data_IF_149474971813
#
_entry.id   IF_149474971813
#
_cell.length_a   1.000
_cell.length_b   1.000
_cell.length_c   1.000
_cell.angle_alpha   90.00
_cell.angle_beta   90.00
_cell.angle_gamma   90.00
#
_symmetry.space_group_name_H-M   'P 1'
#
loop_
_entity.id
_entity.type
_entity.pdbx_description
1 polymer ?
#
# COMPACT_ATOMS: atom_id res chain seq x y z
N UNK A 1 22.99 14.76 -54.65
CA UNK A 1 23.57 14.56 -53.19
C UNK A 1 23.30 14.43 -52.17
N UNK A 2 22.29 13.34 -51.72
CA UNK A 2 21.98 13.86 -50.35
C UNK A 2 21.63 12.35 -49.66
N UNK A 3 22.83 11.39 -48.99
CA UNK A 3 23.00 10.62 -48.67
C UNK A 3 21.89 10.45 -47.18
N UNK A 4 21.01 9.62 -47.89
CA UNK A 4 19.72 9.14 -46.80
C UNK A 4 20.30 8.26 -46.06
N UNK A 5 20.80 8.47 -44.52
CA UNK A 5 21.17 7.57 -43.61
C UNK A 5 20.10 6.54 -43.29
N UNK A 6 20.39 5.74 -43.37
CA UNK A 6 19.92 4.08 -43.85
C UNK A 6 20.27 3.76 -42.20
N UNK A 7 19.94 4.27 -40.94
CA UNK A 7 20.71 3.40 -39.64
C UNK A 7 19.11 3.03 -39.38
N UNK A 8 19.31 1.27 -39.04
CA UNK A 8 18.55 0.45 -38.25
C UNK A 8 17.88 -0.79 -39.28
N UNK A 9 18.31 -0.91 -40.25
CA UNK A 9 17.96 -1.97 -41.16
C UNK A 9 18.82 -3.42 -41.61
N UNK A 10 19.62 -3.36 -40.58
CA UNK A 10 21.10 -4.01 -40.52
C UNK A 10 19.96 -5.55 -39.36
N UNK A 11 20.09 -7.02 -39.99
CA UNK A 11 19.81 -7.86 -39.03
C UNK A 11 20.81 -8.05 -38.18
N UNK A 12 20.09 -8.42 -36.76
CA UNK A 12 20.57 -8.59 -35.50
C UNK A 12 21.17 -9.91 -35.35
N UNK A 13 22.66 -10.16 -34.89
CA UNK A 13 23.47 -11.21 -35.01
C UNK A 13 22.61 -12.32 -33.57
N UNK A 14 22.89 -13.28 -34.20
CA UNK A 14 22.26 -14.89 -33.67
C UNK A 14 22.80 -14.82 -32.18
N UNK A 15 23.79 -14.49 -32.07
CA UNK A 15 24.92 -14.08 -30.57
C UNK A 15 24.28 -13.34 -29.60
N UNK A 16 23.99 -11.64 -30.73
CA UNK A 16 23.20 -11.02 -29.87
C UNK A 16 22.11 -11.04 -29.52
N UNK A 17 21.47 -11.72 -30.24
CA UNK A 17 19.75 -12.35 -29.56
C UNK A 17 19.90 -13.24 -28.55
N UNK A 18 20.92 -14.17 -28.35
CA UNK A 18 20.82 -15.05 -27.23
C UNK A 18 20.92 -14.26 -26.11
N UNK A 19 21.92 -13.45 -26.56
CA UNK A 19 22.85 -12.55 -25.53
C UNK A 19 21.85 -11.77 -24.08
N UNK A 20 20.84 -11.23 -25.22
CA UNK A 20 19.77 -10.07 -25.19
C UNK A 20 18.59 -11.34 -24.27
N UNK A 21 17.82 -12.88 -24.78
CA UNK A 21 17.36 -13.34 -24.22
C UNK A 21 17.86 -13.81 -23.05
N UNK A 22 18.99 -14.02 -23.03
CA UNK A 22 19.62 -14.39 -21.65
C UNK A 22 19.88 -13.76 -20.56
N UNK A 23 20.11 -12.34 -20.84
CA UNK A 23 19.71 -11.38 -20.20
C UNK A 23 18.51 -11.44 -19.47
N UNK A 24 17.32 -11.27 -20.00
CA UNK A 24 15.53 -11.23 -20.16
C UNK A 24 15.60 -12.73 -19.11
N UNK A 25 15.61 -13.73 -19.23
CA UNK A 25 15.94 -15.02 -18.40
C UNK A 25 16.63 -14.70 -16.69
N UNK A 26 17.74 -13.55 -16.80
CA UNK A 26 18.65 -13.82 -15.41
C UNK A 26 17.51 -12.63 -14.79
N UNK A 27 17.21 -11.36 -15.34
CA UNK A 27 16.30 -10.54 -14.89
C UNK A 27 14.70 -10.80 -14.38
N UNK A 28 14.04 -11.51 -14.88
CA UNK A 28 12.94 -12.39 -14.66
C UNK A 28 13.14 -13.48 -13.43
N UNK A 29 14.50 -14.31 -13.49
CA UNK A 29 14.49 -15.11 -12.46
C UNK A 29 14.21 -16.67 -13.72
N UNK A 30 13.54 -16.24 -14.86
CA UNK A 30 13.28 -17.48 -15.94
C UNK A 30 14.22 -18.79 -16.22
N UNK A 31 13.83 -20.13 -16.14
CA UNK A 31 14.77 -20.82 -16.46
C UNK A 31 14.96 -20.89 -18.07
N UNK A 32 15.99 -20.51 -18.59
CA UNK A 32 16.84 -20.78 -20.16
C UNK A 32 16.86 -21.96 -20.96
N UNK A 33 16.25 -22.83 -20.02
CA UNK A 33 16.32 -24.11 -20.54
C UNK A 33 14.87 -24.40 -21.07
N UNK A 34 13.65 -23.71 -20.91
CA UNK A 34 12.69 -23.50 -21.11
C UNK A 34 11.84 -22.42 -21.99
N UNK A 35 12.73 -22.04 -22.41
CA UNK A 35 13.12 -21.18 -23.70
C UNK A 35 13.53 -21.55 -24.92
N UNK A 36 12.25 -22.04 -25.76
CA UNK A 36 12.30 -22.59 -26.92
C UNK A 36 12.75 -21.50 -28.32
N UNK A 37 13.90 -21.58 -28.63
CA UNK A 37 14.70 -20.48 -29.30
C UNK A 37 14.75 -21.09 -30.56
N UNK A 38 14.14 -21.35 -32.48
CA UNK A 38 14.49 -21.58 -33.38
C UNK A 38 14.52 -20.72 -34.62
N UNK A 39 15.58 -21.28 -35.89
CA UNK A 39 15.67 -20.55 -36.25
C UNK A 39 15.81 -21.61 -37.84
N UNK A 40 14.68 -21.45 -38.57
CA UNK A 40 14.62 -22.21 -39.48
C UNK A 40 14.29 -21.31 -41.14
N UNK A 41 15.46 -21.71 -41.98
CA UNK A 41 15.31 -20.68 -42.80
C UNK A 41 15.55 -19.48 -42.94
N UNK A 42 16.05 -18.46 -42.14
CA UNK A 42 16.39 -17.35 -41.25
C UNK A 42 14.86 -16.97 -40.33
N UNK A 43 13.70 -17.78 -40.42
CA UNK A 43 12.41 -17.06 -40.35
C UNK A 43 13.09 -17.33 -38.41
N UNK A 44 12.61 -16.54 -37.74
CA UNK A 44 12.79 -16.38 -36.47
C UNK A 44 11.60 -17.01 -35.22
N UNK A 45 11.25 -18.08 -34.67
CA UNK A 45 10.58 -18.75 -33.97
C UNK A 45 11.11 -18.74 -32.57
N UNK A 46 10.06 -18.33 -31.57
CA UNK A 46 10.17 -18.42 -30.19
C UNK A 46 9.07 -19.22 -29.66
N UNK A 47 9.35 -20.02 -28.58
CA UNK A 47 8.02 -20.23 -27.74
C UNK A 47 8.12 -20.82 -26.61
N UNK A 48 7.49 -20.21 -25.48
CA UNK A 48 8.20 -20.41 -23.77
C UNK A 48 6.67 -20.98 -22.86
N UNK A 49 6.86 -21.49 -22.62
CA UNK A 49 5.54 -21.10 -20.77
C UNK A 49 5.35 -19.84 -20.47
N UNK A 50 4.08 -19.82 -19.81
CA UNK A 50 4.00 -18.57 -18.95
C UNK A 50 2.89 -18.92 -17.76
N UNK A 51 3.73 -18.15 -16.99
CA UNK A 51 3.29 -18.84 -15.47
C UNK A 51 1.61 -18.56 -15.55
N UNK A 52 0.88 -17.69 -15.80
CA UNK A 52 -0.37 -17.21 -15.78
C UNK A 52 -0.71 -16.20 -17.31
N UNK A 53 -2.14 -16.97 -17.82
CA UNK A 53 -2.44 -16.02 -18.52
C UNK A 53 -3.48 -15.42 -18.56
N UNK A 54 -3.61 -13.95 -17.33
CA UNK A 54 -4.85 -13.23 -17.27
C UNK A 54 -4.87 -11.98 -18.19
N UNK A 55 -6.24 -11.47 -18.15
CA UNK A 55 -6.43 -10.03 -18.94
C UNK A 55 -5.57 -8.80 -19.20
N UNK A 56 -5.01 -8.94 -17.72
CA UNK A 56 -3.53 -7.55 -17.46
C UNK A 56 -2.67 -8.11 -18.78
N UNK A 57 -2.40 -9.49 -18.41
CA UNK A 57 -1.17 -9.60 -19.34
C UNK A 57 -1.35 -9.20 -20.84
N UNK A 58 -2.67 -9.77 -21.22
CA UNK A 58 -2.75 -9.84 -22.60
C UNK A 58 -3.17 -8.02 -23.15
N UNK A 59 -3.40 -7.43 -22.25
CA UNK A 59 -3.79 -5.95 -22.20
C UNK A 59 -2.52 -5.10 -22.74
N UNK A 60 -1.42 -5.43 -21.68
CA UNK A 60 -0.23 -5.32 -21.28
C UNK A 60 0.76 -5.46 -22.70
N UNK A 61 0.89 -6.57 -23.09
CA UNK A 61 1.08 -7.05 -24.52
C UNK A 61 0.43 -6.37 -25.73
N UNK A 62 -1.01 -5.55 -25.77
CA UNK A 62 -1.23 -4.76 -26.65
C UNK A 62 -0.73 -2.91 -26.28
N UNK A 63 -0.65 -2.76 -25.34
CA UNK A 63 0.27 -1.85 -24.72
C UNK A 63 1.57 -1.52 -24.94
N UNK A 64 2.43 -2.79 -25.22
CA UNK A 64 3.55 -3.04 -25.52
C UNK A 64 3.67 -2.98 -27.29
N UNK A 65 2.95 -3.52 -28.14
CA UNK A 65 3.12 -3.88 -29.25
C UNK A 65 2.38 -2.90 -29.84
N UNK A 66 1.71 -1.56 -29.10
CA UNK A 66 1.16 -0.42 -29.68
C UNK A 66 2.27 0.40 -30.00
N UNK A 67 3.17 0.65 -28.72
CA UNK A 67 4.58 1.28 -28.70
C UNK A 67 5.81 1.49 -29.71
N UNK A 68 5.52 -0.37 -30.49
CA UNK A 68 7.02 -0.66 -30.87
C UNK A 68 6.40 -1.24 -32.30
N UNK A 69 5.03 -1.39 -32.34
CA UNK A 69 4.36 -1.13 -33.91
C UNK A 69 3.67 -0.50 -34.43
N UNK A 70 4.47 0.64 -35.70
CA UNK A 70 3.64 1.31 -36.78
C UNK A 70 2.17 0.96 -36.87
N UNK A 71 1.84 -0.65 -37.56
CA UNK A 71 0.74 -0.98 -38.75
C UNK A 71 0.72 -2.23 -37.42
N UNK A 72 -0.52 -3.00 -37.46
CA UNK A 72 -0.79 -4.10 -36.67
C UNK A 72 -1.99 -4.05 -36.33
N UNK A 73 -2.99 -5.37 -35.90
CA UNK A 73 -3.85 -5.90 -35.65
C UNK A 73 -3.93 -6.67 -35.22
N UNK A 74 -5.39 -6.55 -34.19
CA UNK A 74 -5.73 -7.72 -33.09
C UNK A 74 -6.19 -8.79 -34.41
N UNK A 75 -5.98 -9.76 -34.43
CA UNK A 75 -6.59 -10.98 -35.23
C UNK A 75 -7.43 -11.82 -34.32
N UNK A 76 -7.19 -12.03 -32.68
CA UNK A 76 -8.63 -12.69 -31.80
C UNK A 76 -7.85 -12.08 -30.48
N UNK A 77 -8.47 -11.79 -29.40
CA UNK A 77 -8.90 -11.47 -28.03
C UNK A 77 -9.71 -12.35 -27.42
N UNK A 78 -10.03 -13.24 -27.01
CA UNK A 78 -10.68 -13.76 -26.21
C UNK A 78 -9.67 -13.79 -24.57
N UNK A 79 -10.81 -14.25 -23.60
CA UNK A 79 -10.54 -14.65 -22.61
C UNK A 79 -9.46 -15.87 -22.36
N UNK A 80 -7.87 -15.42 -21.87
CA UNK A 80 -6.88 -16.23 -22.41
C UNK A 80 -6.46 -16.65 -23.56
N UNK A 81 -6.88 -16.25 -24.11
CA UNK A 81 -6.13 -16.08 -25.67
C UNK A 81 -5.79 -14.38 -26.51
N UNK A 82 -4.93 -14.50 -26.91
CA UNK A 82 -4.19 -13.33 -27.36
C UNK A 82 -3.98 -13.15 -28.89
N UNK A 83 -4.30 -12.98 -30.44
CA UNK A 83 -3.59 -13.09 -31.03
C UNK A 83 -3.01 -11.72 -32.29
N UNK A 84 -1.69 -11.25 -32.39
CA UNK A 84 -1.50 -10.11 -32.79
C UNK A 84 -0.66 -9.90 -34.22
N UNK A 85 -0.61 -9.17 -35.04
CA UNK A 85 -0.35 -9.78 -36.62
C UNK A 85 0.14 -8.20 -36.54
N UNK A 86 1.08 -7.49 -36.60
CA UNK A 86 1.99 -6.87 -38.06
C UNK A 86 1.53 -6.85 -39.42
N UNK A 87 0.80 -5.40 -39.83
CA UNK A 87 0.24 -5.25 -40.63
C UNK A 87 1.31 -4.72 -42.05
N UNK A 88 1.88 -5.02 -42.92
CA UNK A 88 2.38 -4.34 -44.61
C UNK A 88 1.21 -3.52 -44.85
N UNK A 89 1.23 -1.84 -45.15
CA UNK A 89 0.88 -1.09 -45.87
C UNK A 89 0.13 -0.95 -47.20
N UNK A 90 1.55 -1.34 -47.76
CA UNK A 90 2.24 -1.43 -48.76
C UNK A 90 1.40 -2.09 -50.07
N UNK A 91 0.98 -2.18 -50.89
CA UNK A 91 0.53 -3.21 -51.86
C UNK A 91 2.04 -3.22 -52.99
N UNK A 92 2.37 -2.13 -52.96
CA UNK A 92 3.81 -2.00 -53.74
C UNK A 92 5.04 -1.36 -53.21
N UNK A 93 5.07 -1.12 -51.69
CA UNK A 93 7.13 -1.22 -51.08
C UNK A 93 6.97 -2.55 -50.36
N UNK A 94 8.38 -3.24 -50.66
CA UNK A 94 8.62 -4.30 -50.61
C UNK A 94 9.46 -4.43 -49.30
N UNK A 95 9.65 -3.02 -48.51
CA UNK A 95 10.34 -3.26 -47.44
C UNK A 95 9.59 -1.86 -46.44
N UNK A 96 9.13 -3.06 -45.18
CA UNK A 96 8.33 -2.44 -44.09
C UNK A 96 9.06 -2.85 -43.11
N UNK A 97 9.41 -2.41 -41.92
CA UNK A 97 10.59 -2.61 -40.80
C UNK A 97 9.71 -3.86 -39.96
N UNK A 98 8.96 -4.03 -40.28
CA UNK A 98 8.53 -5.06 -39.15
C UNK A 98 7.29 -6.10 -39.93
N UNK A 99 7.69 -6.43 -40.80
CA UNK A 99 6.79 -7.40 -41.37
C UNK A 99 6.75 -8.80 -41.18
N UNK A 100 5.65 -9.35 -40.83
CA UNK A 100 5.52 -10.44 -40.42
C UNK A 100 5.57 -10.92 -39.43
N UNK A 101 6.01 -9.87 -38.12
CA UNK A 101 5.75 -10.61 -36.62
C UNK A 101 4.27 -11.10 -36.37
N UNK A 102 4.47 -11.83 -35.78
CA UNK A 102 3.21 -12.61 -35.04
C UNK A 102 3.15 -12.93 -33.27
N UNK A 103 2.56 -12.66 -32.98
CA UNK A 103 2.64 -12.52 -31.37
C UNK A 103 1.09 -13.39 -30.84
N UNK A 104 1.75 -14.59 -30.60
CA UNK A 104 0.42 -15.14 -29.82
C UNK A 104 0.52 -15.87 -28.10
N UNK A 105 -0.72 -15.33 -27.73
CA UNK A 105 -0.57 -15.88 -26.42
C UNK A 105 -1.54 -16.96 -25.97
N UNK A 106 -1.82 -18.04 -25.16
CA UNK A 106 -2.27 -18.97 -25.07
C UNK A 106 -2.61 -19.61 -23.70
N UNK A 107 -3.59 -19.75 -23.54
CA UNK A 107 -4.20 -19.77 -21.95
C UNK A 107 -4.99 -20.81 -22.03
N UNK A 108 -5.30 -21.23 -23.43
CA UNK A 108 -6.74 -22.42 -23.17
C UNK A 108 -6.33 -24.07 -23.16
N UNK A 109 -7.17 -24.56 -22.24
CA UNK A 109 -7.33 -26.34 -22.81
C UNK A 109 -5.49 -26.81 -21.60
N UNK A 110 -5.48 -25.83 -20.69
CA UNK A 110 -4.45 -26.07 -19.98
C UNK A 110 -2.84 -25.78 -20.47
N UNK A 111 -2.29 -25.34 -21.55
CA UNK A 111 -1.41 -25.00 -21.84
C UNK A 111 -1.17 -23.57 -21.97
N UNK A 112 -0.60 -22.71 -21.41
CA UNK A 112 0.06 -21.54 -21.00
C UNK A 112 1.13 -21.53 -21.81
N UNK A 113 0.84 -20.84 -22.88
CA UNK A 113 2.31 -20.46 -23.83
C UNK A 113 1.78 -19.04 -24.69
N UNK A 114 3.26 -18.66 -25.14
CA UNK A 114 3.86 -17.67 -25.36
C UNK A 114 4.08 -17.77 -27.08
N UNK A 115 4.02 -17.73 -28.41
CA UNK A 115 4.59 -17.77 -29.29
C UNK A 115 4.99 -16.73 -30.17
N UNK A 116 6.09 -16.24 -30.44
CA UNK A 116 6.55 -15.27 -31.27
C UNK A 116 6.79 -15.68 -32.60
N UNK A 117 6.66 -14.99 -33.87
CA UNK A 117 7.14 -16.08 -34.78
C UNK A 117 7.53 -14.57 -36.08
N UNK A 118 8.28 -14.49 -36.37
CA UNK A 118 9.08 -13.55 -37.86
C UNK A 118 9.30 -14.76 -38.97
N UNK A 119 8.86 -13.86 -40.38
CA UNK A 119 9.55 -14.37 -41.30
C UNK A 119 10.60 -13.36 -41.33
N UNK A 120 11.69 -14.66 -42.08
CA UNK A 120 13.55 -13.26 -41.91
C UNK A 120 13.97 -12.86 -40.32
N UNK A 121 15.52 -12.51 -40.77
CA UNK A 121 16.14 -12.22 -39.57
C UNK A 121 15.64 -11.04 -38.76
N UNK A 122 15.74 -10.91 -37.44
CA UNK A 122 15.08 -9.90 -36.37
C UNK A 122 16.28 -8.62 -36.47
N UNK A 123 15.48 -7.27 -36.96
CA UNK A 123 16.03 -6.01 -36.65
C UNK A 123 15.93 -5.44 -35.37
N UNK A 124 17.00 -4.29 -34.97
CA UNK A 124 17.39 -3.77 -33.73
C UNK A 124 15.53 -3.63 -32.51
N UNK A 125 15.10 -2.53 -33.44
CA UNK A 125 13.22 -2.75 -33.33
C UNK A 125 12.53 -3.79 -32.75
N UNK A 126 12.69 -4.88 -33.32
CA UNK A 126 11.70 -6.01 -32.94
C UNK A 126 12.31 -6.41 -31.73
N UNK A 127 14.14 -6.58 -31.77
CA UNK A 127 14.49 -7.33 -30.72
C UNK A 127 13.81 -6.61 -29.49
N UNK A 128 13.64 -5.42 -29.23
CA UNK A 128 13.74 -5.16 -28.27
C UNK A 128 11.26 -5.07 -27.93
N UNK A 129 11.01 -5.14 -29.01
CA UNK A 129 9.28 -5.65 -29.11
C UNK A 129 9.70 -6.67 -28.53
N UNK A 130 10.64 -8.02 -28.67
CA UNK A 130 10.44 -9.23 -28.40
C UNK A 130 10.74 -9.41 -26.94
N UNK A 131 11.61 -8.48 -26.10
CA UNK A 131 12.12 -8.83 -24.84
C UNK A 131 11.49 -7.86 -23.86
N UNK A 132 10.61 -7.22 -24.20
CA UNK A 132 9.82 -6.08 -23.96
C UNK A 132 8.51 -7.24 -23.65
N UNK A 133 7.99 -7.94 -24.75
CA UNK A 133 7.20 -9.00 -24.04
C UNK A 133 7.15 -9.91 -23.69
N UNK A 134 8.83 -10.44 -23.87
CA UNK A 134 9.53 -11.36 -22.77
C UNK A 134 9.23 -10.97 -21.36
N UNK A 135 10.02 -10.15 -20.64
CA UNK A 135 9.85 -9.03 -19.72
C UNK A 135 8.72 -8.92 -18.99
N UNK A 136 7.32 -8.90 -19.75
CA UNK A 136 6.10 -9.20 -18.96
C UNK A 136 5.60 -10.22 -18.98
N UNK A 137 5.61 -11.37 -19.90
CA UNK A 137 5.04 -12.52 -19.90
C UNK A 137 5.91 -13.61 -18.80
N UNK A 138 7.31 -13.50 -18.59
CA UNK A 138 8.23 -14.16 -18.14
C UNK A 138 8.70 -13.58 -16.54
N UNK A 139 8.46 -12.46 -16.79
CA UNK A 139 8.77 -11.48 -15.46
C UNK A 139 7.60 -12.05 -14.79
N UNK A 140 7.88 -12.59 -12.84
CA UNK A 140 6.58 -12.75 -12.02
C UNK A 140 5.60 -11.25 -11.87
N UNK A 141 4.66 -12.09 -12.65
CA UNK A 141 3.62 -10.97 -13.17
C UNK A 141 3.58 -9.68 -12.34
N UNK A 142 3.86 -8.85 -13.40
CA UNK A 142 3.68 -7.89 -12.16
C UNK A 142 2.19 -7.53 -12.09
N UNK A 143 2.18 -8.17 -10.69
CA UNK A 143 0.55 -7.92 -10.27
C UNK A 143 0.45 -6.50 -9.98
N UNK A 144 -0.93 -6.64 -10.05
CA UNK A 144 -1.65 -5.00 -9.53
C UNK A 144 -0.60 -4.66 -9.12
N UNK A 145 0.20 -3.20 -8.75
CA UNK A 145 0.39 -2.57 -7.22
C UNK A 145 -0.32 -2.55 -6.48
N UNK A 146 0.53 -3.94 -5.47
CA UNK A 146 0.19 -4.53 -4.33
C UNK A 146 -0.60 -3.14 -3.52
N UNK A 147 -0.28 -1.93 -3.73
CA UNK A 147 -0.75 -0.88 -2.58
C UNK A 147 -2.31 -0.08 -3.66
N UNK A 148 -2.48 -0.66 -5.04
CA UNK A 148 -3.50 -0.25 -5.44
C UNK A 148 -4.62 -1.22 -5.22
N UNK A 149 -4.14 -2.28 -5.21
CA UNK A 149 -4.86 -4.42 -4.73
C UNK A 149 -5.66 -4.01 -3.55
N UNK A 150 -4.40 -3.42 -2.12
CA UNK A 150 -4.97 -3.48 -1.43
C UNK A 150 -5.78 -2.32 -0.74
N UNK A 151 -5.84 -0.86 -1.56
CA UNK A 151 -6.81 0.40 -2.11
C UNK A 151 -8.45 -0.46 -2.58
N UNK A 152 -7.96 -0.97 -3.45
CA UNK A 152 -9.86 -2.00 -4.45
C UNK A 152 -10.16 -2.63 -3.06
N UNK A 153 -9.56 -3.31 -2.46
CA UNK A 153 -9.88 -4.25 -1.47
C UNK A 153 -10.59 -3.42 -0.27
N UNK A 154 -10.56 -2.63 -0.42
CA UNK A 154 -11.31 -1.40 0.81
C UNK A 154 -10.26 -0.76 1.78
N UNK A 155 -8.78 -0.76 1.55
CA UNK A 155 -7.88 -0.65 2.73
C UNK A 155 -7.23 0.55 2.29
N UNK A 156 -7.11 1.96 3.24
CA UNK A 156 -6.68 3.10 2.67
C UNK A 156 -5.22 3.12 3.14
N UNK A 157 -4.12 3.63 2.09
CA UNK A 157 -2.87 3.47 1.64
C UNK A 157 -2.26 4.95 1.92
N UNK A 158 -1.75 5.04 2.84
CA UNK A 158 -0.65 6.71 3.61
C UNK A 158 0.73 6.06 2.98
N UNK A 159 1.22 6.98 2.28
CA UNK A 159 2.57 6.96 1.71
C UNK A 159 3.40 8.09 2.76
N UNK A 160 4.64 7.82 3.18
CA UNK A 160 5.52 8.98 3.98
C UNK A 160 5.70 10.13 3.39
N UNK A 161 5.08 10.67 2.09
CA UNK A 161 5.36 11.74 1.26
C UNK A 161 3.92 12.19 1.63
N UNK A 162 3.03 11.84 2.24
CA UNK A 162 1.68 12.09 2.66
C UNK A 162 1.89 13.60 3.42
N UNK A 163 0.74 14.49 3.28
CA UNK A 163 1.01 15.47 4.04
C UNK A 163 0.00 15.31 5.44
N UNK A 164 0.67 15.04 6.54
CA UNK A 164 0.07 14.38 7.62
C UNK A 164 -0.20 15.97 8.72
N UNK A 165 -1.23 16.11 9.40
CA UNK A 165 -1.77 17.23 10.23
C UNK A 165 -0.40 16.68 11.39
N UNK A 166 0.32 18.05 11.70
CA UNK A 166 1.22 18.12 13.10
C UNK A 166 0.31 17.33 14.26
N UNK A 167 1.19 16.48 15.03
CA UNK A 167 0.58 15.79 16.31
C UNK A 167 1.25 17.21 17.55
N UNK A 168 0.87 17.85 17.78
CA UNK A 168 1.12 19.17 18.79
C UNK A 168 0.88 18.36 19.93
N UNK A 169 1.54 17.05 20.71
CA UNK A 169 0.94 16.73 22.29
C UNK A 169 1.80 15.46 21.64
N UNK A 170 1.63 14.62 22.90
CA UNK A 170 2.22 13.21 23.82
C UNK A 170 3.69 13.34 23.18
N UNK A 171 4.39 14.01 23.45
CA UNK A 171 6.18 13.62 23.48
C UNK A 171 6.83 12.55 24.55
N UNK A 172 6.19 12.13 25.42
CA UNK A 172 6.86 11.06 26.05
C UNK A 172 5.98 9.79 25.14
N UNK A 173 4.98 9.47 24.57
CA UNK A 173 4.41 8.54 24.15
C UNK A 173 5.07 8.58 22.84
N UNK A 174 5.15 9.40 22.63
CA UNK A 174 6.18 9.76 20.69
C UNK A 174 7.58 9.04 20.61
N UNK A 175 8.34 9.60 22.06
CA UNK A 175 9.49 9.20 22.32
C UNK A 175 9.59 8.00 22.13
N UNK A 176 8.34 7.05 22.89
CA UNK A 176 8.24 5.42 23.34
C UNK A 176 8.05 4.82 21.85
N UNK A 177 7.48 5.77 21.14
CA UNK A 177 7.04 4.95 19.31
C UNK A 177 8.38 4.96 18.89
N UNK A 178 9.28 6.07 19.14
CA UNK A 178 10.35 5.88 18.40
C UNK A 178 11.22 5.13 18.68
N UNK A 179 11.37 4.64 20.09
CA UNK A 179 12.43 3.94 20.51
C UNK A 179 11.99 2.30 20.08
N UNK A 180 10.36 1.96 20.14
CA UNK A 180 9.58 1.13 19.89
C UNK A 180 9.98 0.74 18.75
N UNK A 181 9.18 1.67 17.93
CA UNK A 181 8.98 1.08 16.19
C UNK A 181 10.00 2.01 15.62
N UNK A 182 10.13 3.06 15.65
CA UNK A 182 10.86 3.91 14.45
C UNK A 182 12.43 3.57 14.29
N UNK A 183 13.34 3.43 15.51
CA UNK A 183 14.37 3.14 15.79
C UNK A 183 14.70 1.82 14.79
N UNK A 184 14.18 0.51 15.34
CA UNK A 184 13.92 -0.72 14.67
C UNK A 184 13.80 -0.98 13.48
N UNK A 185 12.73 0.02 12.93
CA UNK A 185 12.46 -0.49 11.50
C UNK A 185 13.12 0.43 10.71
N UNK A 186 14.12 1.74 11.04
CA UNK A 186 14.89 2.27 10.15
C UNK A 186 16.37 2.12 9.97
N UNK A 187 16.93 1.25 11.12
CA UNK A 187 18.10 0.39 11.63
C UNK A 187 18.25 -0.96 11.74
N UNK A 188 17.20 -1.62 10.80
CA UNK A 188 17.28 -3.24 11.51
C UNK A 188 18.84 -4.33 11.51
N UNK A 189 19.86 -3.62 10.95
CA UNK A 189 21.46 -4.32 10.77
C UNK A 189 21.36 -4.41 12.06
N UNK A 190 21.39 -2.65 13.01
CA UNK A 190 22.02 -2.54 14.28
C UNK A 190 21.44 -3.14 15.11
N UNK A 191 20.30 -3.54 15.10
CA UNK A 191 19.78 -4.92 16.01
C UNK A 191 19.81 -5.84 15.81
N UNK A 192 19.95 -6.65 14.65
CA UNK A 192 20.37 -7.95 14.31
C UNK A 192 21.58 -8.18 14.52
N UNK A 193 22.37 -7.32 14.59
CA UNK A 193 24.16 -7.40 15.28
C UNK A 193 23.75 -7.16 16.25
N UNK A 194 23.46 -6.23 16.92
CA UNK A 194 23.24 -7.06 19.23
C UNK A 194 22.85 -8.74 19.38
N UNK A 195 21.53 -8.68 18.75
CA UNK A 195 21.26 -9.59 18.79
C UNK A 195 22.10 -11.08 18.19
N UNK A 196 22.69 -11.00 17.38
CA UNK A 196 23.66 -11.78 16.74
C UNK A 196 24.61 -11.97 17.94
N UNK A 197 25.01 -10.84 18.61
CA UNK A 197 26.06 -10.63 19.73
C UNK A 197 25.71 -11.44 21.46
N UNK A 198 24.40 -11.33 21.48
CA UNK A 198 23.84 -11.07 22.66
C UNK A 198 23.10 -12.68 22.61
N UNK A 199 23.16 -13.75 21.73
CA UNK A 199 21.64 -14.48 21.52
C UNK A 199 23.05 -15.66 21.15
N UNK A 200 22.90 -16.67 21.92
CA UNK A 200 23.29 -18.08 21.75
C UNK A 200 22.84 -18.97 19.88
N UNK A 201 20.89 -18.18 19.95
CA UNK A 201 19.94 -18.37 18.71
C UNK A 201 19.85 -17.11 18.07
N UNK A 202 19.91 -17.40 17.23
CA UNK A 202 19.53 -15.54 16.28
C UNK A 202 18.26 -15.72 16.14
N UNK A 203 17.79 -14.79 17.09
CA UNK A 203 16.08 -14.26 16.72
C UNK A 203 15.70 -12.84 16.29
N UNK A 204 15.21 -12.67 15.50
CA UNK A 204 15.11 -11.01 15.03
C UNK A 204 14.30 -10.09 16.19
N UNK A 205 14.95 -9.02 16.94
CA UNK A 205 14.56 -8.08 17.93
C UNK A 205 14.12 -6.96 16.76
N UNK A 206 12.42 -7.16 16.34
CA UNK A 206 12.16 -5.76 16.14
C UNK A 206 10.81 -6.35 16.32
N UNK A 207 9.62 -5.47 16.63
CA UNK A 207 8.64 -6.11 17.33
C UNK A 207 7.85 -6.17 15.63
N UNK A 208 6.84 -7.23 15.63
CA UNK A 208 6.17 -7.61 14.78
C UNK A 208 4.83 -7.04 14.76
N UNK A 209 4.36 -7.10 15.99
CA UNK A 209 3.15 -6.61 16.08
C UNK A 209 3.12 -5.84 17.81
N UNK A 210 2.34 -4.60 17.38
CA UNK A 210 2.20 -3.28 18.46
C UNK A 210 0.83 -3.74 18.87
N UNK A 211 0.35 -3.71 19.96
CA UNK A 211 -1.00 -3.04 20.19
C UNK A 211 -1.06 -1.58 20.67
N UNK A 212 -1.74 -1.31 19.83
CA UNK A 212 -1.98 0.24 20.86
C UNK A 212 -3.70 0.71 21.54
N UNK A 213 -3.45 0.95 22.10
CA UNK A 213 -4.74 0.81 23.67
C UNK A 213 -5.25 2.20 24.31
N UNK A 214 -6.66 2.18 24.77
CA UNK A 214 -7.02 3.30 25.34
C UNK A 214 -8.29 4.09 24.42
N UNK A 215 -8.60 5.27 25.04
CA UNK A 215 -9.93 5.74 24.87
C UNK A 215 -10.39 6.20 23.14
N UNK A 216 -11.33 6.74 22.95
CA UNK A 216 -11.77 6.75 21.40
C UNK A 216 -11.23 8.52 21.87
N UNK A 217 -10.41 8.78 20.17
CA UNK A 217 -10.53 9.90 20.17
C UNK A 217 -8.90 10.55 20.82
N UNK A 218 -7.83 9.60 21.12
CA UNK A 218 -6.79 9.82 21.73
C UNK A 218 -5.93 9.70 20.11
N UNK A 219 -5.94 9.98 18.97
CA UNK A 219 -4.97 9.80 17.97
C UNK A 219 -4.28 8.75 17.67
N UNK A 220 -4.77 7.62 17.89
CA UNK A 220 -4.28 6.16 17.87
C UNK A 220 -3.71 5.97 16.13
N UNK A 221 -4.78 6.58 15.04
CA UNK A 221 -4.70 6.13 13.92
C UNK A 221 -3.90 7.34 13.42
N UNK A 222 -3.92 8.17 14.33
CA UNK A 222 -3.03 9.23 13.70
C UNK A 222 -1.81 9.20 14.16
N UNK A 223 -1.26 8.73 15.07
CA UNK A 223 0.04 8.03 15.50
C UNK A 223 0.47 7.04 14.43
N UNK A 224 0.10 6.26 14.33
CA UNK A 224 0.15 5.07 13.47
C UNK A 224 0.70 5.67 12.16
N UNK A 225 -0.14 6.17 11.20
CA UNK A 225 0.19 7.23 10.44
C UNK A 225 1.94 8.36 10.72
N UNK A 226 2.10 8.69 11.84
CA UNK A 226 3.13 9.50 11.52
C UNK A 226 4.32 8.55 11.99
N UNK A 227 4.45 7.58 12.97
CA UNK A 227 5.40 6.69 12.88
C UNK A 227 5.79 6.14 11.30
N UNK A 228 4.86 5.80 10.32
CA UNK A 228 4.65 5.36 9.04
C UNK A 228 5.88 6.30 8.34
N UNK A 229 5.61 7.69 8.42
CA UNK A 229 6.24 9.06 7.89
C UNK A 229 7.44 8.80 8.10
N UNK A 230 7.62 8.82 9.98
CA UNK A 230 9.04 9.25 10.59
C UNK A 230 9.54 7.49 10.02
N UNK A 231 9.51 6.53 10.17
CA UNK A 231 10.22 5.50 9.38
C UNK A 231 10.31 5.34 8.12
N UNK A 232 9.73 6.21 7.52
CA UNK A 232 9.87 6.17 5.98
C UNK A 232 9.20 5.22 5.45
N UNK A 233 8.17 4.44 6.12
CA UNK A 233 7.25 2.95 5.66
C UNK A 233 5.58 3.64 5.08
N UNK A 234 5.47 2.56 4.32
CA UNK A 234 3.91 3.28 3.97
C UNK A 234 2.96 2.27 4.84
N UNK A 235 1.89 2.86 5.15
CA UNK A 235 0.76 2.41 6.10
C UNK A 235 -0.01 2.26 5.33
N UNK A 236 -0.83 0.82 5.55
CA UNK A 236 -2.20 0.30 5.27
C UNK A 236 -2.97 0.37 6.24
N UNK A 237 -3.92 1.11 6.35
CA UNK A 237 -4.94 1.18 7.12
C UNK A 237 -5.91 -0.05 7.14
N UNK A 238 -6.58 -0.60 7.61
CA UNK A 238 -7.69 -2.01 7.51
C UNK A 238 -8.51 -1.25 8.98
N UNK A 239 -9.95 -0.95 8.22
CA UNK A 239 -10.72 -0.89 9.43
C UNK A 239 -11.70 -2.26 9.32
N UNK A 240 -11.87 -2.93 10.67
CA UNK A 240 -12.09 -4.22 10.65
C UNK A 240 -13.62 -4.45 10.76
N UNK A 241 -14.28 -3.36 11.10
CA UNK A 241 -15.57 -3.28 11.25
C UNK A 241 -16.22 -3.69 9.45
N UNK A 242 -15.21 -2.91 8.51
CA UNK A 242 -15.61 -2.67 7.08
C UNK A 242 -15.90 -4.32 7.06
N UNK A 243 -14.60 -4.95 7.21
CA UNK A 243 -14.23 -6.20 6.64
C UNK A 243 -15.84 -7.34 7.71
N UNK A 244 -16.40 -7.02 8.59
CA UNK A 244 -17.42 -7.55 9.55
C UNK A 244 -18.51 -7.34 8.90
N UNK A 245 -18.51 -6.44 8.24
CA UNK A 245 -20.08 -5.75 7.72
C UNK A 245 -20.73 -6.63 5.97
N UNK A 246 -19.41 -7.18 5.12
CA UNK A 246 -19.38 -7.52 4.33
C UNK A 246 -20.08 -9.12 4.69
N UNK A 247 -20.54 -9.23 3.33
CA UNK A 247 -21.42 -11.22 3.15
C UNK A 247 -20.67 -12.50 4.33
N UNK A 248 -21.51 -13.17 4.62
CA UNK A 248 -21.16 -14.19 5.48
C UNK A 248 -19.86 -15.76 4.77
N UNK A 249 -19.09 -15.60 5.33
CA UNK A 249 -17.77 -16.43 4.58
C UNK A 249 -16.61 -15.67 3.41
N UNK A 250 -17.09 -14.00 2.94
CA UNK A 250 -15.95 -13.64 2.29
C UNK A 250 -15.12 -12.89 3.38
N UNK A 251 -15.98 -12.38 4.70
CA UNK A 251 -14.65 -11.75 5.91
C UNK A 251 -13.55 -12.01 5.68
N UNK A 252 -13.52 -13.41 5.94
CA UNK A 252 -12.11 -13.79 6.12
C UNK A 252 -11.14 -14.50 5.46
N UNK A 253 -11.62 -14.70 3.55
CA UNK A 253 -10.97 -14.71 2.80
C UNK A 253 -10.47 -13.08 2.43
N UNK A 254 -11.67 -11.96 2.73
CA UNK A 254 -10.96 -10.54 2.58
C UNK A 254 -10.03 -10.34 3.79
N UNK A 255 -9.99 -10.25 4.74
CA UNK A 255 -9.00 -10.82 5.55
C UNK A 255 -7.89 -11.11 5.33
N UNK A 256 -7.84 -12.54 5.22
CA UNK A 256 -6.42 -13.26 4.53
C UNK A 256 -5.96 -12.59 3.06
N UNK A 257 -6.32 -12.42 2.25
CA UNK A 257 -6.34 -11.91 1.06
C UNK A 257 -5.23 -10.24 1.31
N UNK A 258 -6.22 -9.83 2.25
CA UNK A 258 -5.44 -8.40 2.60
C UNK A 258 -3.85 -8.24 3.12
N UNK A 259 -3.60 -9.57 4.03
CA UNK A 259 -2.05 -10.50 4.40
C UNK A 259 -1.23 -10.65 3.07
N UNK A 260 -1.92 -11.07 2.02
CA UNK A 260 -1.60 -12.26 1.54
C UNK A 260 -0.92 -10.97 0.23
N UNK A 261 -1.75 -9.90 0.07
CA UNK A 261 -1.08 -8.89 -1.27
C UNK A 261 -0.24 -7.78 -0.34
N UNK A 262 -0.19 -7.83 0.83
CA UNK A 262 0.38 -6.97 1.75
C UNK A 262 2.07 -7.54 1.38
N UNK A 263 2.31 -8.78 1.90
CA UNK A 263 3.65 -9.81 1.72
C UNK A 263 4.08 -9.38 0.12
N UNK A 264 3.11 -9.35 -0.88
CA UNK A 264 3.95 -9.21 -2.35
C UNK A 264 4.48 -7.66 -3.20
N UNK A 265 4.29 -6.79 -1.58
CA UNK A 265 4.85 -5.96 -1.42
C UNK A 265 6.53 -5.80 -0.95
N UNK A 266 7.46 -5.13 -1.69
CA UNK A 266 8.81 -5.83 -1.59
C UNK A 266 9.57 -5.06 -0.82
N UNK A 267 8.77 -4.05 -0.15
CA UNK A 267 9.26 -2.82 0.80
C UNK A 267 9.06 -2.95 2.18
N UNK A 268 9.48 -2.66 3.63
CA UNK A 268 8.51 -2.81 4.39
C UNK A 268 7.24 -2.09 4.57
N UNK A 269 5.90 -2.85 5.12
CA UNK A 269 5.54 -1.80 5.39
C UNK A 269 4.13 -1.91 6.82
N UNK A 270 3.76 -0.85 7.26
CA UNK A 270 3.08 -1.07 8.27
C UNK A 270 1.61 -1.50 8.21
N UNK A 271 0.92 -2.48 8.74
CA UNK A 271 -0.79 -3.10 8.70
C UNK A 271 -1.42 -2.70 9.79
N UNK A 272 -2.21 -1.23 9.58
CA UNK A 272 -2.93 -0.82 10.54
C UNK A 272 -4.11 -0.95 10.90
N UNK A 273 -4.24 -2.69 11.76
CA UNK A 273 -5.57 -3.15 12.35
C UNK A 273 -6.49 -1.94 12.86
N UNK A 274 -7.41 -1.04 12.90
CA UNK A 274 -8.10 -0.46 13.55
C UNK A 274 -9.32 -0.77 13.78
N UNK A 275 -9.86 -0.54 15.06
CA UNK A 275 -11.07 -1.38 16.29
C UNK A 275 -11.11 -2.71 16.02
N UNK A 276 -9.86 -3.05 16.21
CA UNK A 276 -9.65 -4.98 16.45
C UNK A 276 -10.76 -5.41 17.54
N UNK A 277 -11.66 -4.39 18.68
CA UNK A 277 -12.46 -4.89 19.63
C UNK A 277 -13.59 -5.33 18.93
N UNK A 278 -13.62 -5.20 17.73
CA UNK A 278 -14.66 -6.16 16.56
C UNK A 278 -14.61 -7.26 16.38
N UNK A 279 -13.42 -7.67 16.54
CA UNK A 279 -13.21 -9.09 17.12
C UNK A 279 -13.74 -9.43 18.41
N UNK A 280 -13.83 -9.04 19.52
CA UNK A 280 -14.49 -9.18 20.71
C UNK A 280 -15.46 -10.17 20.72
N UNK A 281 -16.14 -11.07 21.42
CA UNK A 281 -16.96 -11.69 21.75
C UNK A 281 -18.26 -10.87 21.51
N UNK A 282 -19.29 -10.79 20.63
CA UNK A 282 -20.63 -10.40 21.05
C UNK A 282 -22.16 -11.91 21.18
N UNK A 283 -22.83 -10.71 21.74
CA UNK A 283 -23.65 -11.42 21.94
C UNK A 283 -24.85 -12.16 21.00
N UNK A 284 -24.53 -11.85 19.92
CA UNK A 284 -25.38 -12.37 18.89
C UNK A 284 -25.15 -13.54 18.26
N UNK A 285 -25.35 -14.48 18.67
CA UNK A 285 -24.68 -16.06 18.25
C UNK A 285 -23.95 -16.05 16.53
N UNK A 286 -24.53 -15.16 15.21
CA UNK A 286 -24.19 -15.39 14.25
C UNK A 286 -22.80 -14.25 14.41
N UNK A 287 -22.80 -13.09 14.81
CA UNK A 287 -21.65 -12.03 14.59
C UNK A 287 -20.60 -12.96 15.66
N UNK A 288 -20.88 -13.93 16.60
CA UNK A 288 -19.97 -14.31 17.49
C UNK A 288 -19.21 -15.13 16.42
N UNK A 289 -19.78 -16.40 15.56
CA UNK A 289 -18.70 -17.20 15.09
C UNK A 289 -18.81 -16.56 13.65
N UNK A 290 -18.74 -15.39 13.24
CA UNK A 290 -18.13 -14.02 12.11
C UNK A 290 -16.83 -14.24 12.91
N UNK A 291 -16.86 -13.20 14.28
CA UNK A 291 -15.51 -12.88 14.80
C UNK A 291 -14.43 -13.90 15.07
N UNK A 292 -15.49 -15.00 15.63
CA UNK A 292 -14.28 -16.08 16.29
C UNK A 292 -13.24 -16.41 14.68
N UNK A 293 -14.14 -16.60 13.46
CA UNK A 293 -13.68 -17.31 11.98
C UNK A 293 -12.38 -16.05 11.87
N UNK A 294 -12.91 -14.71 12.03
CA UNK A 294 -11.63 -13.87 11.71
C UNK A 294 -10.63 -13.80 12.84
N UNK A 295 -10.96 -13.70 14.19
CA UNK A 295 -9.62 -14.04 15.20
C UNK A 295 -8.96 -14.85 14.79
N UNK A 296 -9.31 -16.15 13.83
CA UNK A 296 -8.26 -17.16 13.85
C UNK A 296 -7.55 -16.75 12.42
N UNK A 297 -8.20 -16.20 11.67
CA UNK A 297 -7.07 -16.63 10.77
C UNK A 297 -6.32 -14.85 11.17
N UNK A 298 -6.73 -13.74 11.92
CA UNK A 298 -5.75 -13.34 12.13
C UNK A 298 -4.68 -13.94 13.12
N UNK A 299 -4.61 -14.63 14.14
CA UNK A 299 -3.62 -15.24 14.90
C UNK A 299 -2.89 -16.00 13.91
N UNK A 300 -3.09 -16.81 13.49
CA UNK A 300 -2.49 -17.79 12.07
C UNK A 300 -1.68 -16.49 11.18
N UNK A 301 -1.99 -15.38 10.43
CA UNK A 301 -1.64 -14.28 9.97
C UNK A 301 -0.15 -14.21 10.07
N UNK A 302 -0.92 -13.50 11.86
CA UNK A 302 0.38 -12.53 13.29
C UNK A 302 1.38 -13.75 13.39
N UNK A 303 1.20 -15.19 13.51
CA UNK A 303 2.40 -15.96 13.60
C UNK A 303 3.09 -16.43 12.39
N UNK A 304 2.31 -16.22 11.22
CA UNK A 304 2.97 -16.58 10.18
C UNK A 304 4.18 -15.55 9.67
N UNK A 305 3.84 -14.61 10.31
CA UNK A 305 4.87 -13.67 10.13
C UNK A 305 6.50 -13.73 10.78
N UNK A 306 6.35 -14.58 11.25
CA UNK A 306 7.70 -14.84 11.82
C UNK A 306 8.95 -15.32 11.42
N UNK A 307 8.97 -15.65 9.95
CA UNK A 307 10.35 -16.53 9.39
C UNK A 307 10.38 -15.36 8.14
N UNK A 308 9.67 -14.14 7.73
CA UNK A 308 10.56 -13.80 6.27
C UNK A 308 9.71 -12.47 6.28
N UNK A 309 8.40 -11.79 7.17
CA UNK A 309 7.53 -11.02 6.86
C UNK A 309 8.47 -9.19 6.94
N UNK A 310 8.38 -8.73 5.60
CA UNK A 310 8.18 -6.76 5.88
C UNK A 310 7.23 -6.18 6.81
N UNK A 311 6.37 -6.83 7.07
CA UNK A 311 5.01 -6.64 7.74
C UNK A 311 5.35 -6.05 9.13
N UNK A 312 4.99 -5.25 9.63
CA UNK A 312 4.61 -4.87 11.18
C UNK A 312 3.16 -4.83 11.25
N UNK A 313 2.61 -5.46 11.87
CA UNK A 313 1.14 -5.30 12.46
C UNK A 313 1.12 -4.41 13.50
N UNK A 314 0.57 -3.20 13.38
CA UNK A 314 -0.16 -2.70 14.63
C UNK A 314 -1.83 -2.54 14.73
N UNK A 315 -2.19 -2.96 16.06
CA UNK A 315 -3.21 -2.91 16.42
C UNK A 315 -3.90 -1.83 17.25
N UNK A 316 -5.07 -1.42 16.59
CA UNK A 316 -5.74 -0.31 17.62
C UNK A 316 -6.92 -1.11 18.30
N UNK A 317 -7.49 -0.54 19.69
CA UNK A 317 -8.36 -1.21 20.34
C UNK A 317 -9.04 0.21 21.42
N UNK A 318 -10.17 0.35 21.37
CA UNK A 318 -10.41 1.47 22.75
C UNK A 318 -11.12 0.52 23.68
N UNK A 319 -11.02 -1.11 23.77
CA UNK A 319 -11.90 -1.75 24.49
C UNK A 319 -10.54 -3.12 24.99
N UNK A 320 -9.21 -3.02 24.86
CA UNK A 320 -8.15 -3.83 25.39
C UNK A 320 -8.45 -4.91 26.11
N UNK A 321 -9.50 -4.69 26.93
CA UNK A 321 -10.23 -5.49 27.78
C UNK A 321 -11.13 -6.88 27.72
N UNK A 322 -11.47 -6.64 26.24
CA UNK A 322 -12.71 -6.99 25.88
C UNK A 322 -11.88 -8.21 24.63
N UNK A 323 -10.56 -8.21 24.57
CA UNK A 323 -9.86 -8.54 23.64
C UNK A 323 -9.08 -10.33 24.03
N UNK A 324 -9.72 -11.61 23.26
CA UNK A 324 -9.04 -12.93 23.39
C UNK A 324 -7.84 -12.65 24.07
N UNK A 325 -7.07 -13.52 25.20
CA UNK A 325 -6.02 -13.49 25.59
C UNK A 325 -4.95 -13.81 24.51
N UNK A 326 -5.44 -14.87 23.69
CA UNK A 326 -4.47 -15.71 22.42
C UNK A 326 -4.29 -14.65 21.49
N UNK A 327 -4.89 -13.50 21.44
CA UNK A 327 -4.80 -12.35 20.66
C UNK A 327 -3.85 -11.02 21.16
N UNK A 328 -4.25 -11.08 22.18
CA UNK A 328 -3.18 -10.37 23.21
C UNK A 328 -1.67 -10.58 22.92
N UNK A 329 -1.59 -12.21 23.45
CA UNK A 329 -0.37 -13.07 23.72
C UNK A 329 0.71 -12.44 22.30
N UNK A 330 0.30 -12.24 21.40
CA UNK A 330 0.27 -12.13 19.74
C UNK A 330 1.22 -10.82 19.84
N UNK A 331 1.31 -9.75 20.19
CA UNK A 331 1.55 -8.72 20.48
C UNK A 331 2.94 -8.55 21.23
N UNK A 332 3.90 -8.15 20.70
CA UNK A 332 5.45 -8.15 21.07
C UNK A 332 5.49 -6.96 22.49
N UNK A 333 4.69 -5.78 22.10
CA UNK A 333 4.29 -4.57 22.74
C UNK A 333 2.87 -3.57 22.90
N UNK A 334 1.98 -3.50 24.19
CA UNK A 334 1.46 -2.64 24.14
C UNK A 334 1.81 -1.25 24.67
N UNK A 335 1.34 -0.43 23.75
CA UNK A 335 1.74 1.24 24.05
C UNK A 335 0.08 1.81 24.41
N UNK A 336 0.16 2.45 25.58
CA UNK A 336 -1.34 3.43 26.10
C UNK A 336 -1.52 4.59 25.55
N UNK A 337 -2.78 4.81 24.76
CA UNK A 337 -2.69 6.39 24.79
C UNK A 337 -3.58 6.57 25.47
N UNK A 338 -3.32 7.25 26.85
CA UNK A 338 -4.35 8.03 27.73
C UNK A 338 -4.53 9.82 27.18
N UNK A 339 -5.33 9.99 28.01
CA UNK A 339 -6.61 11.48 27.73
C UNK A 339 -5.11 11.79 27.58
N UNK A 340 -4.78 13.21 27.40
CA UNK A 340 -3.42 14.58 27.23
C UNK A 340 -3.68 14.82 28.70
N UNK A 341 -2.70 14.98 28.93
CA UNK A 341 -2.29 15.90 30.44
C UNK A 341 -2.07 17.45 30.22
N UNK A 342 -2.15 17.73 31.54
CA UNK A 342 -2.34 19.24 31.28
C UNK A 342 -1.30 20.00 30.13
N UNK A 343 0.29 19.10 30.13
CA UNK A 343 1.23 19.65 29.24
C UNK A 343 0.52 19.94 27.69
N UNK A 344 0.63 18.70 27.68
CA UNK A 344 -0.42 17.84 26.55
C UNK A 344 -1.46 18.91 26.13
N UNK A 345 -2.25 19.22 26.37
CA UNK A 345 -3.37 20.28 26.11
C UNK A 345 -3.08 21.60 25.61
N UNK A 346 -1.92 21.84 26.48
CA UNK A 346 -1.21 23.82 26.27
C UNK A 346 -0.80 22.95 24.72
N UNK A 347 0.10 22.22 24.59
CA UNK A 347 0.66 22.11 23.13
C UNK A 347 -0.37 21.73 21.76
N UNK A 348 -1.22 21.41 22.61
CA UNK A 348 -2.80 21.20 21.42
C UNK A 348 -3.64 22.87 21.35
N UNK A 349 -3.48 24.10 22.71
CA UNK A 349 -4.07 24.63 22.39
C UNK A 349 -2.87 25.81 21.75
N UNK A 350 -1.81 25.70 21.78
CA UNK A 350 -0.90 26.49 20.96
C UNK A 350 -0.73 26.09 19.27
N UNK A 351 -1.28 24.57 18.98
CA UNK A 351 -1.41 24.70 17.70
C UNK A 351 -2.84 25.21 17.03
N UNK A 352 -3.75 24.95 18.21
CA UNK A 352 -5.39 25.38 17.44
C UNK A 352 -5.85 26.71 17.69
N UNK A 353 -5.61 27.51 19.21
CA UNK A 353 -5.59 28.51 19.38
C UNK A 353 -4.50 29.62 19.67
N UNK A 354 -3.70 29.24 18.78
CA UNK A 354 -1.98 29.93 18.89
C UNK A 354 -2.00 31.24 19.25
N UNK A 355 -3.14 32.19 19.27
CA UNK A 355 -3.64 33.82 19.51
C UNK A 355 -3.87 34.00 20.70
N UNK A 356 -4.06 32.97 22.06
CA UNK A 356 -4.17 33.43 23.58
C UNK A 356 -2.78 33.31 23.96
N UNK A 357 -3.01 34.44 24.98
CA UNK A 357 -1.89 34.69 25.85
C UNK A 357 -1.35 33.23 26.38
N UNK A 358 -0.64 33.03 26.68
CA UNK A 358 0.13 32.20 27.86
C UNK A 358 -0.86 32.05 29.29
N UNK A 359 -0.96 32.94 29.70
CA UNK A 359 -1.98 32.99 30.67
C UNK A 359 -3.44 31.84 30.64
N UNK A 360 -4.31 32.90 29.37
CA UNK A 360 -5.24 32.08 29.13
C UNK A 360 -5.02 30.71 28.31
N UNK A 361 -4.00 30.47 27.79
CA UNK A 361 -3.88 28.85 27.45
C UNK A 361 -4.00 28.12 29.03
N UNK A 362 -2.86 28.74 29.59
CA UNK A 362 -3.46 27.55 31.17
C UNK A 362 -4.52 27.32 31.68
N UNK A 363 -5.11 28.69 31.72
CA UNK A 363 -6.45 28.27 32.14
C UNK A 363 -7.29 27.70 31.67
N UNK A 364 -7.34 27.94 30.24
CA UNK A 364 -8.12 27.08 29.55
C UNK A 364 -8.29 25.59 29.15
N UNK A 365 -6.53 25.40 29.80
CA UNK A 365 -5.96 23.66 29.56
C UNK A 365 -6.53 23.06 30.84
N UNK A 366 -6.38 23.61 32.39
CA UNK A 366 -7.04 23.24 33.30
C UNK A 366 -8.33 22.66 33.40
N UNK A 367 -9.28 23.48 32.39
CA UNK A 367 -10.27 23.02 32.37
C UNK A 367 -10.84 22.47 31.46
N UNK A 368 -9.62 21.85 30.55
CA UNK A 368 -10.07 20.68 29.51
C UNK A 368 -9.28 19.41 29.85
N UNK A 369 -9.06 19.49 31.15
CA UNK A 369 -8.38 18.09 31.87
C UNK A 369 -9.41 17.20 31.52
N UNK A 370 -9.48 15.56 31.09
CA UNK A 370 -10.42 15.03 31.22
C UNK A 370 -11.48 14.76 29.56
N UNK A 371 -10.70 15.63 28.68
CA UNK A 371 -11.31 15.58 27.12
C UNK A 371 -10.12 14.78 26.30
N UNK A 372 -10.54 14.09 25.41
CA UNK A 372 -9.97 13.57 24.61
C UNK A 372 -9.37 14.86 23.49
N UNK A 373 -8.32 14.93 22.83
CA UNK A 373 -8.13 15.24 21.71
C UNK A 373 -8.65 15.50 20.75
N UNK A 374 -9.49 14.63 19.96
CA UNK A 374 -10.69 14.80 19.74
C UNK A 374 -11.77 16.00 19.80
N UNK A 375 -11.61 15.95 21.24
CA UNK A 375 -13.21 16.80 21.84
C UNK A 375 -12.24 18.30 22.19
N UNK A 376 -11.33 18.19 22.63
CA UNK A 376 -10.52 19.80 22.53
C UNK A 376 -10.29 20.50 21.24
N UNK A 377 -9.96 19.54 19.65
CA UNK A 377 -9.63 20.08 18.88
C UNK A 377 -11.48 20.36 17.94
N UNK A 378 -12.69 19.78 18.71
CA UNK A 378 -13.53 20.43 18.17
C UNK A 378 -14.28 21.37 19.38
N UNK A 379 -13.89 21.59 20.75
CA UNK A 379 -13.96 23.12 21.03
C UNK A 379 -13.54 23.96 20.32
N UNK A 380 -12.08 24.08 19.94
CA UNK A 380 -11.54 24.91 19.39
C UNK A 380 -12.38 25.28 17.96
N UNK A 381 -12.56 24.10 16.86
CA UNK A 381 -12.99 24.47 15.61
C UNK A 381 -14.32 24.92 15.90
N UNK A 382 -15.35 24.93 16.95
CA UNK A 382 -16.32 25.42 17.44
C UNK A 382 -16.42 26.58 18.00
N UNK A 383 -15.52 27.36 18.57
CA UNK A 383 -14.78 28.56 19.37
C UNK A 383 -14.77 29.26 17.97
N UNK A 384 -14.09 29.16 16.56
CA UNK A 384 -14.15 29.48 16.00
C UNK A 384 -15.45 29.70 15.03
N UNK A 385 -16.11 29.01 14.57
CA UNK A 385 -17.27 29.00 13.79
C UNK A 385 -18.09 29.63 14.91
N UNK A 386 -18.62 30.11 15.79
CA UNK A 386 -19.39 30.71 16.64
C UNK A 386 -19.19 31.91 16.32
N UNK A 387 -17.69 32.75 16.84
CA UNK A 387 -17.03 34.09 16.21
C UNK A 387 -17.37 34.53 14.70
N UNK A 388 -17.12 33.48 13.91
CA UNK A 388 -17.60 33.80 12.49
C UNK A 388 -18.77 34.18 12.01
N UNK A 389 -19.96 33.56 12.89
CA UNK A 389 -21.64 33.29 12.53
C UNK A 389 -21.79 34.60 13.40
N UNK A 390 -21.30 35.19 14.27
CA UNK A 390 -21.64 36.26 15.06
C UNK A 390 -20.57 37.88 14.40
N UNK A 391 -19.65 37.53 13.53
CA UNK A 391 -19.41 38.46 13.00
C UNK A 391 -20.03 38.60 11.30
N UNK A 392 -20.87 37.37 10.93
CA UNK A 392 -21.40 37.66 9.90
C UNK A 392 -22.68 38.22 10.15
N UNK A 393 -23.62 37.76 11.61
CA UNK A 393 -24.67 38.47 11.43
C UNK A 393 -24.71 39.37 11.93
N UNK A 394 -24.15 40.56 12.72
CA UNK A 394 -23.55 41.78 12.72
C UNK A 394 -23.02 43.11 12.08
N UNK A 395 -22.78 41.95 10.39
CA UNK A 395 -22.35 43.02 9.52
C UNK A 395 -21.01 43.34 9.64
N UNK A 396 -20.22 43.10 10.58
CA UNK A 396 -18.83 43.53 10.81
C UNK A 396 -17.98 42.59 10.01
N UNK A 397 -18.01 42.24 8.92
CA UNK A 397 -17.11 41.59 8.48
C UNK A 397 -15.79 41.84 8.04
N UNK A 398 -15.75 43.05 8.18
CA UNK A 398 -14.40 43.80 8.42
C UNK A 398 -13.39 43.70 8.94
N UNK A 399 -13.49 43.21 9.88
CA UNK A 399 -12.47 42.61 11.50
C UNK A 399 -12.60 41.80 11.76
N UNK A 400 -12.16 40.86 11.21
CA UNK A 400 -11.60 39.00 11.23
C UNK A 400 -10.94 38.95 12.68
N UNK A 401 -11.28 38.93 13.41
CA UNK A 401 -10.45 38.39 14.87
C UNK A 401 -10.81 37.58 15.27
N UNK A 402 -9.59 37.04 16.11
CA UNK A 402 -9.64 35.37 16.50
C UNK A 402 -10.32 35.21 17.83
N UNK A 403 -10.75 34.35 17.93
CA UNK A 403 -11.42 34.35 19.44
C UNK A 403 -11.09 34.17 20.86
N UNK A 404 -11.66 34.58 21.59
CA UNK A 404 -10.76 35.29 22.83
C UNK A 404 -11.00 34.02 23.69
N UNK A 405 -10.75 34.21 24.71
CA UNK A 405 -10.66 33.01 25.81
C UNK A 405 -12.21 32.91 26.48
N UNK A 406 -12.78 34.00 26.53
CA UNK A 406 -14.27 34.06 26.48
C UNK A 406 -15.20 32.92 25.58
N UNK A 407 -14.90 33.01 24.07
CA UNK A 407 -15.08 32.26 23.19
C UNK A 407 -15.10 30.35 23.57
N UNK A 408 -13.99 30.42 24.16
CA UNK A 408 -12.97 28.86 24.25
C UNK A 408 -14.10 28.25 25.26
N UNK A 409 -14.42 29.21 26.77
CA UNK A 409 -15.09 28.56 27.79
C UNK A 409 -16.23 28.65 27.22
N UNK A 410 -17.03 29.44 26.94
CA UNK A 410 -18.44 29.40 26.46
C UNK A 410 -18.80 28.05 25.65
N UNK A 411 -18.11 27.93 24.80
CA UNK A 411 -17.78 26.66 23.97
C UNK A 411 -17.82 25.53 24.29
N UNK A 412 -16.76 25.32 25.52
CA UNK A 412 -16.35 24.08 26.18
C UNK A 412 -17.48 23.87 27.33
N UNK A 413 -18.16 24.95 27.70
CA UNK A 413 -19.56 24.71 28.48
C UNK A 413 -20.49 24.08 28.10
N UNK A 414 -21.05 24.89 26.64
CA UNK A 414 -22.09 24.03 25.72
C UNK A 414 -21.47 22.49 25.46
N UNK A 415 -20.51 22.74 24.66
CA UNK A 415 -19.90 20.74 24.55
C UNK A 415 -20.11 19.64 25.66
N UNK A 416 -19.95 20.60 27.03
CA UNK A 416 -20.38 18.88 28.61
C UNK A 416 -21.63 19.38 28.39
N UNK A 417 -22.49 20.57 28.32
CA UNK A 417 -23.96 20.20 28.09
C UNK A 417 -24.32 18.78 27.69
N UNK A 418 -23.98 19.23 26.36
CA UNK A 418 -24.59 18.11 25.27
C UNK A 418 -23.71 16.98 25.43
N UNK A 419 -23.16 16.57 26.53
CA UNK A 419 -22.69 15.04 26.52
C UNK A 419 -23.05 14.47 27.86
N UNK A 420 -23.98 15.11 28.46
CA UNK A 420 -24.68 14.76 29.76
C UNK A 420 -25.93 14.66 29.26
#
# INVERSE_FOLDING_TARGET
MAETVKTGLSPVALSEIRAELDRVAQETGFDVQKLQVSFERSDFNLRTEVADVNDALLIDVIAIAKRHLENWRIHTFEKSFLSIQALNESLFQTEGLLDKIKIRISGLYGEKALEITKKGALVPAELSLVTAILRRALGKAQGKDPLLELTEMGCHVYRPTDALPSIAAFQRLREKLRETLVLPLRNPDVYDKIARQTRSEFAVNRPRAVLFTGPPGTGKTTMARHVGKEAGLVVVHVALENILSAYYGESTKRLAGIFDVAMTYRQPLILFLDEIDALAPSRNEKLFEASRRLLSVLLRKIDGLETQSNIITVGATNRWQDLDSALLSRFDTILEFNEPAEEDILELLNFYAKQLPAEDSKKLAKQMVGLSVRAIRDVCLRAERHLAREQIESSAASAATAPTLAYYVRTLAEYRLNRD
#
